data_IF_344613842179
#
_entry.id   IF_344613842179
#
_cell.length_a   1.000
_cell.length_b   1.000
_cell.length_c   1.000
_cell.angle_alpha   90.00
_cell.angle_beta   90.00
_cell.angle_gamma   90.00
#
_symmetry.space_group_name_H-M   'P 1'
#
loop_
_entity.id
_entity.type
_entity.pdbx_description
1 polymer ?
#
# COMPACT_ATOMS: atom_id res chain seq x y z
N UNK A 1 21.54 -10.32 -16.18
CA UNK A 1 20.26 -10.12 -15.09
C UNK A 1 20.32 -11.46 -14.53
N UNK A 2 20.50 -11.90 -13.24
CA UNK A 2 20.42 -13.24 -12.57
C UNK A 2 19.29 -13.39 -12.71
N UNK A 3 19.21 -14.60 -12.03
CA UNK A 3 17.81 -15.33 -12.00
C UNK A 3 17.05 -15.47 -11.00
N UNK A 4 17.58 -14.95 -10.09
CA UNK A 4 16.36 -14.16 -8.60
C UNK A 4 16.13 -12.51 -9.19
N UNK A 5 17.01 -11.67 -9.87
CA UNK A 5 16.91 -10.34 -9.64
C UNK A 5 15.61 -10.41 -10.70
N UNK A 6 15.24 -11.09 -11.82
CA UNK A 6 14.76 -11.81 -12.86
C UNK A 6 13.60 -11.99 -11.91
N UNK A 7 13.10 -12.49 -10.98
CA UNK A 7 12.01 -13.29 -10.15
C UNK A 7 11.45 -12.24 -9.71
N UNK A 8 12.56 -10.98 -8.58
CA UNK A 8 12.24 -10.16 -7.54
C UNK A 8 11.41 -9.38 -8.71
N UNK A 9 11.60 -8.99 -10.13
CA UNK A 9 11.45 -7.82 -11.22
C UNK A 9 9.75 -8.56 -11.49
N UNK A 10 9.52 -9.51 -12.00
CA UNK A 10 8.53 -10.23 -12.11
C UNK A 10 7.31 -10.29 -10.69
N UNK A 11 7.87 -10.57 -9.75
CA UNK A 11 6.97 -10.94 -8.64
C UNK A 11 6.35 -9.04 -8.62
N UNK A 12 7.66 -8.00 -8.46
CA UNK A 12 6.82 -7.04 -8.22
C UNK A 12 6.10 -6.46 -9.16
N UNK A 13 6.26 -6.35 -10.07
CA UNK A 13 5.69 -6.03 -11.83
C UNK A 13 4.06 -6.64 -11.65
N UNK A 14 4.49 -7.70 -11.28
CA UNK A 14 2.92 -8.84 -11.22
C UNK A 14 2.09 -7.97 -10.31
N UNK A 15 2.44 -7.79 -8.83
CA UNK A 15 1.50 -7.32 -8.06
C UNK A 15 1.12 -5.54 -8.39
N UNK A 16 1.99 -5.03 -8.72
CA UNK A 16 1.99 -3.66 -8.54
C UNK A 16 1.04 -3.33 -9.96
N UNK A 17 1.32 -3.98 -10.90
CA UNK A 17 -0.17 -4.37 -11.65
C UNK A 17 -1.34 -4.65 -11.62
N UNK A 18 -1.66 -5.76 -10.63
CA UNK A 18 -2.83 -5.79 -9.98
C UNK A 18 -3.42 -4.88 -8.94
N UNK A 19 -2.05 -3.92 -8.32
CA UNK A 19 -2.53 -2.96 -7.44
C UNK A 19 -3.47 -1.68 -8.16
N UNK A 20 -2.74 -1.64 -9.61
CA UNK A 20 -3.54 -0.54 -10.50
C UNK A 20 -4.71 -1.45 -11.07
N UNK A 21 -5.18 -2.71 -11.13
CA UNK A 21 -6.31 -2.89 -11.52
C UNK A 21 -7.27 -2.70 -10.47
N UNK A 22 -7.01 -3.26 -9.13
CA UNK A 22 -7.88 -2.81 -8.05
C UNK A 22 -8.20 -1.62 -8.09
N UNK A 23 -7.22 -0.37 -8.52
CA UNK A 23 -7.94 0.59 -7.88
C UNK A 23 -9.26 1.27 -9.66
N UNK A 24 -8.51 0.74 -10.70
CA UNK A 24 -9.28 1.25 -11.73
C UNK A 24 -10.77 0.60 -11.14
N UNK A 25 -11.05 -0.99 -10.91
CA UNK A 25 -11.95 -1.44 -10.21
C UNK A 25 -12.54 -0.91 -9.28
N UNK A 26 -11.89 -0.25 -8.06
CA UNK A 26 -13.08 0.96 -7.54
C UNK A 26 -13.00 1.61 -7.63
N UNK A 27 -12.51 2.65 -8.50
CA UNK A 27 -12.93 3.99 -9.13
C UNK A 27 -14.70 3.79 -9.70
N UNK A 28 -15.07 2.87 -10.49
CA UNK A 28 -16.15 2.82 -11.28
C UNK A 28 -17.17 2.84 -9.99
N UNK A 29 -17.01 1.96 -8.70
CA UNK A 29 -17.86 1.65 -7.96
C UNK A 29 -18.17 2.71 -6.87
N UNK A 30 -17.08 3.77 -6.64
CA UNK A 30 -17.06 4.79 -5.62
C UNK A 30 -17.88 6.01 -5.89
N UNK A 31 -18.74 6.40 -5.09
CA UNK A 31 -19.11 7.98 -5.02
C UNK A 31 -18.29 9.25 -4.97
N UNK A 32 -18.45 9.87 -5.26
CA UNK A 32 -17.63 11.42 -5.35
C UNK A 32 -18.28 12.00 -4.27
N UNK A 33 -16.99 13.11 -2.95
CA UNK A 33 -17.63 12.99 -2.40
C UNK A 33 -18.63 14.65 -2.46
N UNK A 34 -18.47 15.03 -3.60
CA UNK A 34 -18.76 16.28 -4.01
C UNK A 34 -20.42 16.33 -4.35
N UNK A 35 -20.31 15.42 -4.66
CA UNK A 35 -22.06 14.66 -5.50
C UNK A 35 -22.88 14.32 -3.97
N UNK A 36 -21.89 14.03 -3.04
CA UNK A 36 -23.23 13.72 -1.72
C UNK A 36 -22.90 14.79 -0.98
N UNK A 37 -22.26 16.19 -0.70
CA UNK A 37 -21.91 17.63 -0.44
C UNK A 37 -21.18 18.34 -1.18
N UNK A 38 -22.57 19.35 -1.99
CA UNK A 38 -21.61 20.28 -3.07
C UNK A 38 -20.73 21.15 -2.27
N UNK A 39 -20.94 21.46 -1.22
CA UNK A 39 -19.87 22.57 -0.14
C UNK A 39 -19.16 22.00 0.11
N UNK A 40 -18.38 21.15 0.37
CA UNK A 40 -17.33 20.72 1.23
C UNK A 40 -16.17 21.58 0.79
N UNK A 41 -14.92 21.99 1.73
CA UNK A 41 -13.74 22.45 1.28
C UNK A 41 -12.98 21.29 0.83
N UNK A 42 -12.85 21.96 -0.57
CA UNK A 42 -11.64 21.28 -1.51
C UNK A 42 -10.54 21.29 -1.22
N UNK A 43 -10.36 22.23 -0.68
CA UNK A 43 -8.39 22.30 0.17
C UNK A 43 -8.43 21.35 0.87
N UNK A 44 -9.48 21.28 2.05
CA UNK A 44 -9.75 20.18 3.41
C UNK A 44 -9.64 18.84 2.39
N UNK A 45 -10.05 18.34 1.89
CA UNK A 45 -10.26 16.98 0.66
C UNK A 45 -9.15 17.17 0.10
N UNK A 46 -8.07 17.80 -0.29
CA UNK A 46 -6.80 17.48 -0.98
C UNK A 46 -5.64 17.21 0.03
N UNK A 47 -5.73 17.99 0.81
CA UNK A 47 -5.17 17.33 1.77
C UNK A 47 -5.42 16.44 2.61
N UNK A 48 -6.44 15.85 3.04
CA UNK A 48 -6.98 14.84 3.52
C UNK A 48 -6.75 13.34 2.43
N UNK A 49 -7.16 13.95 1.41
CA UNK A 49 -7.02 12.42 0.32
C UNK A 49 -5.61 12.43 0.08
N UNK A 50 -4.20 13.76 0.14
CA UNK A 50 -2.88 12.95 -0.17
C UNK A 50 -2.13 11.86 1.37
N UNK A 51 -2.78 12.22 2.46
CA UNK A 51 -2.76 11.54 3.74
C UNK A 51 -3.34 9.86 2.94
N UNK A 52 -4.56 9.82 2.72
CA UNK A 52 -4.83 9.10 2.14
C UNK A 52 -3.59 7.69 1.51
N UNK A 53 -3.73 8.64 0.43
CA UNK A 53 -2.96 8.10 -0.73
C UNK A 53 -1.43 7.76 -0.12
N UNK A 54 -0.71 8.49 1.12
CA UNK A 54 0.36 8.36 1.56
C UNK A 54 0.02 7.09 2.24
N UNK A 55 -0.91 6.77 2.93
CA UNK A 55 -1.48 5.57 3.84
C UNK A 55 -1.25 3.95 2.73
N UNK A 56 -2.15 4.30 1.65
CA UNK A 56 -2.32 2.99 0.91
C UNK A 56 -0.83 2.74 0.03
N UNK A 57 -0.14 3.69 -0.44
CA UNK A 57 1.14 4.07 -0.61
C UNK A 57 2.06 2.63 0.08
N UNK A 58 2.01 3.36 1.34
CA UNK A 58 3.20 2.69 2.77
C UNK A 58 2.23 1.42 2.90
N UNK A 59 1.03 1.07 2.46
CA UNK A 59 0.71 -0.60 2.61
C UNK A 59 0.68 -1.31 1.37
N UNK A 60 0.87 -0.61 0.32
CA UNK A 60 1.17 -1.28 -1.21
C UNK A 60 2.70 -1.75 -0.74
N UNK A 61 3.74 -0.61 -0.41
CA UNK A 61 5.12 -1.28 0.03
C UNK A 61 5.01 -2.52 0.93
N UNK A 62 4.70 -1.95 2.19
CA UNK A 62 4.85 -2.91 3.18
C UNK A 62 4.44 -4.23 2.92
N UNK A 63 3.23 -4.52 2.36
CA UNK A 63 2.56 -5.52 1.86
C UNK A 63 3.18 -6.40 1.33
N UNK A 64 3.50 -5.53 -0.12
CA UNK A 64 4.17 -6.40 -1.18
C UNK A 64 6.00 -7.27 -0.31
N UNK A 65 6.78 -6.12 0.48
CA UNK A 65 7.86 -6.64 1.19
C UNK A 65 7.74 -7.65 2.30
N UNK A 66 6.55 -7.25 2.97
CA UNK A 66 6.45 -7.67 4.19
C UNK A 66 5.57 -10.00 4.09
N UNK A 67 5.40 -10.11 2.49
CA UNK A 67 5.04 -10.66 2.09
C UNK A 67 6.33 -11.46 1.84
N UNK A 68 7.23 -11.11 1.21
CA UNK A 68 8.49 -12.00 1.03
C UNK A 68 9.33 -11.83 2.35
N UNK A 69 9.29 -11.18 3.04
CA UNK A 69 10.14 -11.38 4.39
C UNK A 69 9.45 -12.34 5.43
N UNK A 70 8.08 -12.82 5.63
CA UNK A 70 7.70 -13.40 6.45
C UNK A 70 7.60 -14.66 5.38
N UNK A 71 7.64 -14.97 4.42
CA UNK A 71 7.98 -16.10 3.64
C UNK A 71 9.71 -16.72 3.70
N UNK A 72 10.52 -16.10 4.06
CA UNK A 72 11.93 -16.49 4.46
C UNK A 72 11.82 -16.27 5.48
N UNK A 73 11.34 -15.91 6.88
CA UNK A 73 11.44 -16.17 7.97
C UNK A 73 11.10 -17.37 8.26
N UNK A 74 9.38 -17.99 7.58
CA UNK A 74 9.29 -19.03 8.12
C UNK A 74 10.01 -20.00 7.38
N UNK A 75 10.81 -20.38 6.23
CA UNK A 75 11.77 -21.03 6.01
C UNK A 75 13.07 -20.85 6.55
N UNK A 76 13.79 -19.88 7.22
CA UNK A 76 14.95 -19.67 7.69
C UNK A 76 14.68 -18.65 8.60
N UNK A 77 13.88 -19.19 10.35
CA UNK A 77 14.03 -17.83 11.20
C UNK A 77 14.94 -16.63 11.10
N UNK A 78 16.29 -17.26 11.34
CA UNK A 78 17.73 -16.97 11.79
C UNK A 78 18.14 -15.42 10.62
N UNK A 79 17.67 -15.87 9.24
CA UNK A 79 17.66 -14.65 8.40
C UNK A 79 16.61 -13.28 8.81
N UNK A 80 15.97 -13.50 9.83
CA UNK A 80 14.54 -12.51 9.92
C UNK A 80 15.21 -11.43 10.37
N UNK A 81 16.61 -10.99 11.43
CA UNK A 81 16.97 -9.82 12.36
C UNK A 81 18.10 -9.27 10.95
N UNK A 82 18.79 -10.10 10.27
CA UNK A 82 19.48 -9.80 9.13
C UNK A 82 18.75 -9.30 7.83
N UNK A 83 17.54 -9.54 7.72
CA UNK A 83 17.01 -8.64 6.60
C UNK A 83 16.28 -7.81 7.02
N UNK A 84 15.88 -7.35 8.33
CA UNK A 84 15.05 -6.70 9.01
C UNK A 84 15.92 -5.34 9.27
N UNK A 85 17.20 -5.08 9.37
CA UNK A 85 18.18 -4.32 9.14
C UNK A 85 18.82 -4.25 7.78
N UNK A 86 18.75 -4.83 7.09
CA UNK A 86 19.20 -4.28 5.41
C UNK A 86 17.60 -3.60 5.06
N UNK A 87 16.64 -4.36 5.07
CA UNK A 87 15.58 -3.50 4.37
C UNK A 87 15.86 -1.94 5.33
N UNK A 88 15.78 -1.69 6.60
CA UNK A 88 15.96 -0.64 7.04
C UNK A 88 17.02 0.72 6.93
N UNK A 89 18.16 -0.09 6.23
CA UNK A 89 18.99 1.15 5.62
C UNK A 89 18.56 1.48 4.35
N UNK A 90 17.82 0.84 3.48
CA UNK A 90 17.73 1.04 2.42
C UNK A 90 16.39 2.51 2.46
N UNK A 91 15.83 2.60 3.36
CA UNK A 91 14.45 3.47 3.90
C UNK A 91 15.29 4.84 4.33
N UNK A 92 16.67 4.98 4.67
CA UNK A 92 17.29 5.83 4.62
C UNK A 92 18.21 6.58 3.65
N UNK A 93 18.16 5.95 2.31
CA UNK A 93 19.09 6.53 1.42
C UNK A 93 18.48 6.70 0.26
N UNK A 94 16.51 6.78 0.54
CA UNK A 94 16.18 7.43 -0.58
C UNK A 94 16.31 8.14 -1.13
N UNK A 95 16.39 8.17 -2.97
CA UNK A 95 16.86 9.17 -3.80
C UNK A 95 15.55 9.61 -3.93
N UNK A 96 15.21 11.40 -4.48
CA UNK A 96 14.55 11.69 -5.24
C UNK A 96 13.69 10.94 -6.09
N UNK A 97 12.25 11.03 -5.77
CA UNK A 97 11.49 10.60 -7.33
C UNK A 97 12.06 10.65 -8.91
N UNK A 98 12.52 10.18 -9.34
CA UNK A 98 12.78 10.79 -10.93
C UNK A 98 10.91 11.46 -11.88
N UNK A 99 10.85 12.17 -12.36
CA UNK A 99 9.76 12.61 -13.01
C UNK A 99 8.85 11.79 -13.74
N UNK A 100 7.72 11.56 -13.14
CA UNK A 100 7.11 10.59 -14.07
C UNK A 100 6.08 10.27 -15.22
N UNK A 101 5.50 9.72 -16.07
CA UNK A 101 4.62 10.44 -16.83
C UNK A 101 3.46 10.60 -16.39
N UNK A 102 2.62 11.44 -17.02
CA UNK A 102 1.42 11.57 -16.35
C UNK A 102 0.86 10.64 -15.92
N UNK A 103 -0.39 10.30 -15.22
CA UNK A 103 -1.11 9.42 -14.90
C UNK A 103 -2.35 8.99 -15.81
N UNK A 104 -2.69 8.22 -16.30
CA UNK A 104 -3.60 7.99 -17.46
C UNK A 104 -4.97 8.91 -16.89
N UNK A 105 -5.92 9.02 -17.71
CA UNK A 105 -7.36 9.46 -16.92
C UNK A 105 -8.08 7.75 -16.76
N UNK A 106 -8.41 8.44 -15.57
CA UNK A 106 -9.12 6.68 -14.86
C UNK A 106 -11.03 6.61 -15.59
N UNK A 107 -11.29 7.87 -15.29
CA UNK A 107 -13.07 7.94 -15.30
C UNK A 107 -13.32 8.79 -16.97
N UNK A 108 -13.97 8.21 -17.51
CA UNK A 108 -14.75 8.85 -18.97
C UNK A 108 -15.40 10.02 -18.16
N UNK A 109 -16.24 9.62 -17.13
CA UNK A 109 -16.79 11.16 -16.22
C UNK A 109 -16.29 11.50 -15.66
N UNK A 110 -14.85 11.90 -15.54
CA UNK A 110 -13.85 12.79 -14.74
C UNK A 110 -14.80 14.10 -13.86
N UNK A 111 -15.09 15.01 -14.78
CA UNK A 111 -15.42 16.08 -14.47
C UNK A 111 -16.68 16.10 -13.37
N UNK A 112 -17.92 15.05 -13.50
CA UNK A 112 -18.61 14.97 -12.63
C UNK A 112 -18.14 14.40 -11.17
N UNK A 113 -16.90 13.54 -11.20
CA UNK A 113 -15.87 12.78 -9.73
C UNK A 113 -14.49 13.37 -10.29
N UNK A 114 -14.47 14.46 -9.77
CA UNK A 114 -13.01 15.21 -10.07
C UNK A 114 -12.33 14.89 -8.89
N UNK A 115 -12.82 14.46 -7.58
CA UNK A 115 -12.16 13.77 -6.37
C UNK A 115 -11.91 12.40 -6.84
N UNK A 116 -12.87 11.69 -6.91
CA UNK A 116 -12.55 10.18 -7.58
C UNK A 116 -11.47 10.25 -8.77
N UNK A 117 -11.26 11.39 -9.59
CA UNK A 117 -10.07 11.11 -10.29
C UNK A 117 -9.16 11.53 -10.13
N UNK A 118 -8.91 12.83 -9.50
CA UNK A 118 -7.62 13.24 -8.61
C UNK A 118 -7.28 12.12 -7.69
N UNK A 119 -7.72 11.39 -7.06
CA UNK A 119 -7.50 10.21 -5.94
C UNK A 119 -6.55 8.98 -6.71
N UNK A 120 -7.67 8.58 -7.82
CA UNK A 120 -6.97 7.58 -9.18
C UNK A 120 -5.83 7.80 -9.67
N UNK A 121 -5.41 9.36 -9.91
CA UNK A 121 -4.40 9.60 -10.36
C UNK A 121 -3.38 9.59 -9.75
N UNK A 122 -3.04 10.46 -8.40
CA UNK A 122 -2.41 10.47 -7.88
C UNK A 122 -1.87 8.97 -6.96
N UNK A 123 -3.12 8.03 -6.68
CA UNK A 123 -2.61 6.93 -6.28
C UNK A 123 -1.98 6.30 -7.21
N UNK A 124 -2.37 6.32 -8.86
CA UNK A 124 -1.45 5.35 -9.71
C UNK A 124 0.01 5.94 -9.82
N UNK A 125 0.27 7.57 -9.79
CA UNK A 125 1.51 7.75 -9.53
C UNK A 125 2.59 7.19 -8.43
N UNK A 126 1.92 7.60 -7.42
CA UNK A 126 2.37 6.72 -6.35
C UNK A 126 2.76 5.07 -6.30
N UNK A 127 1.65 4.27 -7.22
CA UNK A 127 1.64 2.75 -7.08
C UNK A 127 3.11 2.60 -7.97
N UNK A 128 3.42 2.92 -8.93
CA UNK A 128 4.20 3.31 -9.99
C UNK A 128 6.20 3.57 -9.45
N UNK A 129 5.76 4.68 -8.33
CA UNK A 129 6.93 4.75 -8.03
C UNK A 129 6.87 3.75 -6.31
N UNK A 130 6.22 3.43 -5.41
CA UNK A 130 6.04 2.54 -4.92
C UNK A 130 6.57 1.44 -5.27
N UNK A 131 6.01 0.71 -6.67
CA UNK A 131 6.98 -0.59 -7.33
C UNK A 131 8.57 -0.51 -6.81
N UNK A 132 9.36 0.38 -7.42
CA UNK A 132 10.92 0.67 -7.44
C UNK A 132 11.19 0.67 -5.75
N UNK A 133 10.59 0.91 -4.98
CA UNK A 133 11.02 1.23 -3.37
C UNK A 133 10.86 -0.09 -2.85
N UNK A 134 9.62 -0.89 -3.18
CA UNK A 134 9.20 -2.16 -3.19
C UNK A 134 10.56 -3.03 -3.60
N UNK A 135 10.99 -3.33 -5.11
CA UNK A 135 12.30 -3.96 -5.68
C UNK A 135 13.14 -3.72 -4.85
N UNK A 136 13.82 -2.34 -4.64
CA UNK A 136 14.65 -1.88 -3.94
C UNK A 136 15.05 -3.01 -2.65
N UNK A 137 13.80 -2.75 -1.66
CA UNK A 137 13.57 -3.74 -0.37
C UNK A 137 13.65 -4.85 -0.68
N UNK A 138 13.21 -5.75 -1.35
CA UNK A 138 13.33 -7.27 -1.49
C UNK A 138 14.59 -7.51 -2.05
N UNK A 139 14.94 -7.15 -3.12
CA UNK A 139 16.59 -7.01 -3.19
C UNK A 139 17.08 -6.81 -2.30
N UNK A 140 17.28 -5.69 -1.12
CA UNK A 140 18.22 -6.11 -0.45
C UNK A 140 17.82 -7.23 0.67
N UNK A 141 16.82 -7.36 0.77
CA UNK A 141 16.16 -8.80 1.32
C UNK A 141 16.88 -10.09 0.77
N UNK A 142 17.04 -10.05 -0.53
CA UNK A 142 17.78 -11.48 -1.47
C UNK A 142 19.18 -11.18 -1.43
N UNK A 143 20.18 -9.93 -1.61
CA UNK A 143 21.20 -10.25 -1.31
C UNK A 143 21.19 -10.63 0.08
N UNK A 144 20.95 -9.99 1.17
CA UNK A 144 21.16 -10.72 2.54
C UNK A 144 21.20 -12.24 2.47
N UNK A 145 19.76 -12.74 2.12
CA UNK A 145 19.91 -14.40 1.83
C UNK A 145 21.22 -14.69 1.19
N UNK A 146 21.53 -14.14 0.10
CA UNK A 146 22.76 -14.58 -0.98
C UNK A 146 23.81 -14.52 0.08
N UNK A 147 24.38 -13.42 1.15
CA UNK A 147 25.42 -13.69 1.77
C UNK A 147 25.49 -14.13 3.10
N UNK A 148 24.29 -14.71 3.50
CA UNK A 148 24.25 -15.46 4.70
C UNK A 148 23.98 -17.08 4.64
N UNK A 149 22.96 -17.45 3.75
CA UNK A 149 22.47 -18.68 3.31
C UNK A 149 22.73 -18.94 1.56
N UNK A 150 23.86 -18.42 1.21
CA UNK A 150 23.36 -18.90 -0.41
C UNK A 150 22.54 -20.01 -0.58
N UNK A 151 23.07 -20.82 -0.70
CA UNK A 151 22.18 -22.24 -0.70
C UNK A 151 20.60 -22.21 -0.59
N UNK A 152 20.00 -21.19 0.35
CA UNK A 152 18.13 -20.41 0.45
C UNK A 152 18.43 -20.30 -1.02
N UNK A 153 19.05 -19.52 -1.57
CA UNK A 153 18.65 -18.79 -2.86
C UNK A 153 17.82 -19.26 -4.03
N UNK A 154 17.70 -20.81 -4.02
CA UNK A 154 16.55 -21.27 -4.93
C UNK A 154 15.59 -21.34 -4.42
N UNK A 155 15.11 -21.33 -3.27
CA UNK A 155 14.35 -21.72 -2.04
C UNK A 155 13.41 -19.98 -2.58
N UNK A 156 14.40 -18.96 -2.24
CA UNK A 156 13.83 -17.58 -2.30
C UNK A 156 13.18 -17.48 -3.75
N UNK A 157 13.98 -17.78 -4.38
CA UNK A 157 13.22 -18.00 -6.43
C UNK A 157 11.99 -18.57 -6.13
N UNK A 158 11.71 -19.68 -5.42
CA UNK A 158 10.64 -20.30 -5.47
C UNK A 158 9.81 -19.66 -4.70
N UNK A 159 9.75 -19.20 -3.52
CA UNK A 159 9.03 -18.17 -3.00
C UNK A 159 8.64 -17.30 -3.67
N UNK A 160 9.42 -16.54 -4.49
CA UNK A 160 8.68 -15.18 -5.33
C UNK A 160 8.00 -15.50 -6.17
N UNK A 161 8.07 -17.18 -7.14
CA UNK A 161 7.23 -17.67 -8.26
C UNK A 161 5.98 -17.94 -7.53
N UNK A 162 6.01 -18.25 -5.96
CA UNK A 162 4.57 -18.84 -5.71
C UNK A 162 3.69 -17.63 -4.94
N UNK A 163 4.38 -16.39 -4.97
CA UNK A 163 3.52 -15.69 -4.36
C UNK A 163 3.06 -14.46 -5.80
N UNK A 164 4.00 -14.88 -6.79
CA UNK A 164 3.25 -13.85 -8.18
C UNK A 164 1.69 -15.04 -8.61
N UNK A 165 1.64 -15.94 -8.27
CA UNK A 165 0.47 -16.68 -8.60
C UNK A 165 -0.40 -16.58 -7.30
N UNK A 166 -0.16 -16.20 -6.02
CA UNK A 166 -1.24 -15.56 -4.99
C UNK A 166 -2.09 -14.70 -5.18
N UNK A 167 -3.41 -14.65 -5.00
CA UNK A 167 -4.10 -13.72 -5.37
C UNK A 167 -4.66 -13.06 -3.97
N UNK A 168 -3.92 -13.44 -3.05
CA UNK A 168 -4.47 -12.99 -1.44
C UNK A 168 -3.84 -11.35 -1.51
N UNK A 169 -2.94 -11.11 -2.03
CA UNK A 169 -2.33 -10.22 -2.11
C UNK A 169 -3.28 -8.80 -2.81
N UNK A 170 -3.64 -9.31 -3.79
CA UNK A 170 -4.82 -8.34 -4.52
C UNK A 170 -5.90 -7.89 -3.69
N UNK A 171 -7.06 -9.16 -3.18
CA UNK A 171 -7.88 -8.47 -2.22
C UNK A 171 -7.49 -7.85 -1.44
N UNK A 172 -6.10 -8.30 -0.84
CA UNK A 172 -5.91 -7.66 0.88
C UNK A 172 -5.41 -5.79 0.23
N UNK A 173 -5.37 -5.26 -0.63
CA UNK A 173 -5.06 -4.20 -1.60
C UNK A 173 -6.35 -3.48 -1.45
N UNK A 174 -7.02 -4.11 -2.15
CA UNK A 174 -8.68 -3.79 -2.61
C UNK A 174 -9.24 -3.56 -1.37
N UNK A 175 -9.22 -4.22 -0.13
CA UNK A 175 -9.94 -4.19 0.94
C UNK A 175 -9.68 -2.83 1.56
N UNK A 176 -8.47 -2.18 1.03
CA UNK A 176 -7.63 -1.16 2.29
C UNK A 176 -8.07 -0.20 1.18
N UNK A 177 -7.96 -0.31 -0.26
CA UNK A 177 -8.64 1.04 -1.32
C UNK A 177 -10.29 1.16 -0.74
N UNK A 178 -10.94 0.03 -0.39
CA UNK A 178 -12.68 0.37 -0.22
C UNK A 178 -12.46 0.86 1.51
N UNK A 179 -12.30 0.06 2.14
CA UNK A 179 -11.75 1.16 3.52
C UNK A 179 -11.25 2.38 3.67
N UNK A 180 -10.40 2.48 3.08
CA UNK A 180 -9.66 3.56 2.71
C UNK A 180 -10.16 4.46 2.47
N UNK A 181 -11.55 4.63 1.29
CA UNK A 181 -12.08 5.45 0.53
C UNK A 181 -13.54 5.60 1.22
N UNK A 182 -13.96 4.86 2.04
CA UNK A 182 -15.34 5.04 3.40
C UNK A 182 -14.56 5.91 4.33
N UNK A 183 -13.69 5.78 4.85
CA UNK A 183 -13.16 6.85 6.31
C UNK A 183 -12.74 7.90 5.46
N UNK A 184 -12.09 8.11 4.10
CA UNK A 184 -11.81 9.51 3.57
C UNK A 184 -13.13 10.31 3.39
N UNK A 185 -13.93 9.93 2.97
CA UNK A 185 -15.25 10.11 2.45
C UNK A 185 -16.07 10.56 4.00
N UNK A 186 -15.83 9.82 4.90
CA UNK A 186 -16.51 10.50 6.07
C UNK A 186 -15.90 11.63 7.10
N UNK A 187 -14.74 11.35 6.73
CA UNK A 187 -13.95 12.59 7.27
C UNK A 187 -13.82 14.19 6.66
N UNK A 188 -14.01 13.52 5.49
CA UNK A 188 -14.43 14.96 4.03
C UNK A 188 -16.12 15.43 4.79
N UNK A 189 -16.56 14.49 4.65
CA UNK A 189 -18.00 15.12 5.20
C UNK A 189 -18.56 15.11 6.50
N UNK A 190 -17.62 15.12 7.59
CA UNK A 190 -17.91 14.88 8.62
C UNK A 190 -18.88 14.26 9.56
N UNK A 191 -19.05 12.72 8.49
CA UNK A 191 -20.01 11.63 8.74
C UNK A 191 -19.09 11.11 9.71
N UNK A 192 -20.11 10.31 10.88
CA UNK A 192 -19.33 9.39 11.57
C UNK A 192 -18.48 7.76 10.74
N UNK A 193 -17.26 7.45 11.46
CA UNK A 193 -16.49 6.28 10.66
C UNK A 193 -17.59 5.28 10.15
N UNK A 194 -17.40 4.71 9.17
CA UNK A 194 -18.29 3.95 8.90
C UNK A 194 -17.86 2.35 9.61
N UNK A 195 -19.21 1.43 9.91
CA UNK A 195 -19.10 0.08 10.32
C UNK A 195 -18.93 -0.37 9.50
N UNK A 196 -17.35 -0.93 10.21
CA UNK A 196 -16.85 -2.44 9.69
C UNK A 196 -17.27 -3.74 9.68
N UNK A 197 -17.89 -4.13 9.10
CA UNK A 197 -18.03 -5.86 9.33
C UNK A 197 -17.66 -6.52 10.50
N UNK A 198 -17.99 -7.32 11.00
CA UNK A 198 -17.19 -8.45 11.89
C UNK A 198 -16.51 -9.84 10.98
N UNK A 199 -16.05 -9.19 9.80
CA UNK A 199 -15.37 -10.55 9.44
C UNK A 199 -13.66 -10.17 9.87
N UNK A 200 -13.20 -12.15 9.17
CA UNK A 200 -11.95 -11.97 9.43
C UNK A 200 -11.06 -10.86 8.40
N UNK A 201 -11.48 -11.05 7.44
CA UNK A 201 -10.55 -9.34 6.08
C UNK A 201 -10.56 -8.31 6.36
N UNK A 202 -11.44 -7.75 7.84
CA UNK A 202 -12.16 -6.37 7.46
C UNK A 202 -10.82 -6.22 9.09
N UNK A 203 -10.33 -7.43 9.77
CA UNK A 203 -9.85 -6.87 11.14
C UNK A 203 -8.89 -5.90 11.25
N UNK A 204 -7.51 -6.45 10.20
CA UNK A 204 -6.53 -5.59 10.38
C UNK A 204 -6.41 -4.16 9.74
N UNK A 205 -7.68 -4.46 8.41
CA UNK A 205 -7.84 -2.83 8.39
C UNK A 205 -8.70 -1.81 9.06
N UNK A 206 -9.36 -2.27 9.90
CA UNK A 206 -10.66 -1.50 11.16
C UNK A 206 -9.21 -0.92 12.32
N UNK A 207 -8.30 -1.36 12.87
CA UNK A 207 -7.58 -0.28 13.54
C UNK A 207 -6.82 0.41 12.76
N UNK A 208 -6.27 0.41 11.79
CA UNK A 208 -5.84 1.25 10.64
C UNK A 208 -6.45 2.35 10.36
N UNK A 209 -7.22 1.98 9.56
CA UNK A 209 -8.69 3.31 9.35
C UNK A 209 -9.27 3.93 10.39
N UNK A 210 -9.68 3.61 11.89
CA UNK A 210 -9.85 3.81 12.81
C UNK A 210 -8.79 5.12 13.40
N UNK A 211 -7.50 4.41 13.23
CA UNK A 211 -6.52 5.71 13.92
C UNK A 211 -5.86 6.54 12.69
N UNK A 212 -6.29 6.54 11.99
CA UNK A 212 -5.99 7.21 10.52
C UNK A 212 -7.23 8.25 10.67
N UNK A 213 -8.37 7.98 10.67
CA UNK A 213 -9.68 9.01 10.67
C UNK A 213 -9.52 10.06 11.98
N UNK A 214 -8.74 9.25 13.08
CA UNK A 214 -8.72 9.82 14.41
C UNK A 214 -7.86 11.01 14.18
N UNK A 215 -6.71 10.30 13.68
CA UNK A 215 -5.84 11.67 13.29
C UNK A 215 -5.71 12.31 12.26
N UNK A 216 -5.97 12.23 11.08
CA UNK A 216 -6.77 13.50 10.55
C UNK A 216 -7.77 14.56 11.16
N UNK A 217 -8.74 13.81 12.14
CA UNK A 217 -9.63 14.77 12.69
C UNK A 217 -9.15 15.74 13.84
N UNK A 218 -7.60 15.55 13.95
CA UNK A 218 -7.14 16.12 15.20
C UNK A 218 -7.33 14.97 16.60
N UNK A 219 -8.16 14.17 16.38
CA UNK A 219 -8.22 13.54 17.57
C UNK A 219 -7.38 12.62 18.37
N UNK A 220 -7.19 12.68 19.76
CA UNK A 220 -5.96 10.98 20.03
C UNK A 220 -5.96 10.10 19.67
N UNK A 221 -5.29 9.56 19.33
CA UNK A 221 -4.78 8.02 18.31
C UNK A 221 -4.89 7.26 20.52
N UNK A 222 -5.00 6.21 20.52
CA UNK A 222 -4.94 5.33 21.35
C UNK A 222 -4.00 4.42 21.02
N UNK A 223 -3.29 4.37 22.10
CA UNK A 223 -2.23 3.46 21.90
C UNK A 223 -2.00 1.76 21.68
N UNK A 224 -3.29 1.49 21.92
CA UNK A 224 -4.21 0.12 21.28
C UNK A 224 -4.53 0.39 19.48
N UNK A 225 -4.76 1.23 19.51
CA UNK A 225 -4.55 1.72 17.88
C UNK A 225 -3.27 1.57 17.08
N UNK A 226 -2.30 1.93 17.82
CA UNK A 226 -0.73 1.96 17.16
C UNK A 226 -0.46 0.83 17.53
N UNK A 227 -0.74 -0.94 17.99
CA UNK A 227 -0.27 -1.85 17.70
C UNK A 227 -0.80 -2.49 17.18
N UNK A 228 -2.15 -2.29 16.93
CA UNK A 228 -2.87 -3.39 15.90
C UNK A 228 -2.67 -2.19 14.27
N UNK A 229 -2.78 -1.30 13.94
CA UNK A 229 -2.64 -1.00 12.36
C UNK A 229 -0.76 -0.72 12.16
N UNK A 230 -0.52 -1.21 11.27
CA UNK A 230 0.70 -1.27 10.75
C UNK A 230 1.33 0.61 9.92
N UNK A 231 1.32 0.80 11.33
CA UNK A 231 1.58 2.50 10.97
C UNK A 231 2.95 2.48 11.34
N UNK A 232 4.25 2.00 10.31
CA UNK A 232 5.31 2.50 9.75
C UNK A 232 5.09 3.60 10.96
N UNK A 233 6.17 3.93 11.27
CA UNK A 233 6.57 5.42 11.81
C UNK A 233 7.56 5.82 10.81
N UNK A 234 6.90 6.91 9.91
CA UNK A 234 7.31 7.38 9.62
C UNK A 234 7.98 8.78 10.28
N UNK A 235 8.59 8.77 10.44
CA UNK A 235 9.31 9.31 11.57
C UNK A 235 9.17 11.32 11.09
#
# INVERSE_FOLDING_TARGET
MSHHEASIHRYIDTLFDRYQVSLRELTRGVVDPLAMAPDLDVDRMRRTLGRLIETLTAFAIGHAVGRVVEAIRRSDPQLAEPITRAIARVYVGAEPAPELLPAPRYLVDAERRPIVELFAAELHTRICLASREARALVRAAATTVASHAPERMVALVRILERLIDDPTSSFAFTDQLELGWSFFTAVVTDAPDPAIPDEPRWQRGRALWSAWSRRVRGTPVRRTDLQEGYILRVA
#
